data_IF_851932286731
#
_entry.id   IF_851932286731
#
_cell.length_a   1.000
_cell.length_b   1.000
_cell.length_c   1.000
_cell.angle_alpha   90.00
_cell.angle_beta   90.00
_cell.angle_gamma   90.00
#
_symmetry.space_group_name_H-M   'P 1'
#
loop_
_entity.id
_entity.type
_entity.pdbx_description
1 polymer ?
#
# COMPACT_ATOMS: atom_id res chain seq x y z
N UNK A 1 -4.88 4.94 10.15
CA UNK A 1 -5.57 5.56 8.69
C UNK A 1 -4.39 5.11 7.62
N UNK A 2 -5.17 5.06 6.17
CA UNK A 2 -3.75 4.81 5.37
C UNK A 2 -3.43 6.79 4.76
N UNK A 3 -2.78 7.39 4.87
CA UNK A 3 -2.39 8.61 4.42
C UNK A 3 -2.24 9.05 3.32
N UNK A 4 -1.78 9.72 2.51
CA UNK A 4 -1.64 10.39 1.29
C UNK A 4 0.62 10.27 1.36
N UNK A 5 0.80 10.52 2.70
CA UNK A 5 2.49 10.02 2.96
C UNK A 5 2.65 8.91 3.11
N UNK A 6 2.20 7.69 3.74
CA UNK A 6 2.16 6.48 4.01
C UNK A 6 1.95 5.63 2.53
N UNK A 7 0.83 6.13 1.98
CA UNK A 7 0.82 5.22 0.38
C UNK A 7 2.16 5.78 -0.06
N UNK A 8 2.49 6.89 -0.10
CA UNK A 8 3.63 7.51 -1.44
C UNK A 8 4.79 6.72 -1.04
N UNK A 9 5.50 6.82 0.24
CA UNK A 9 6.31 5.80 1.11
C UNK A 9 6.27 4.59 0.67
N UNK A 10 4.99 3.49 0.76
CA UNK A 10 5.34 2.54 0.66
C UNK A 10 5.06 1.76 -0.87
N UNK A 11 4.88 3.07 -1.66
CA UNK A 11 5.05 3.16 -3.34
C UNK A 11 6.68 3.16 -3.48
N UNK A 12 6.96 4.25 -3.12
CA UNK A 12 8.52 4.59 -3.58
C UNK A 12 9.74 3.76 -2.82
N UNK A 13 9.44 3.04 -1.75
CA UNK A 13 10.54 2.19 -0.93
C UNK A 13 11.75 0.90 -1.92
N UNK A 14 10.68 0.86 -2.87
CA UNK A 14 11.23 -0.19 -3.75
C UNK A 14 11.09 -0.30 -5.10
N UNK A 15 11.04 1.03 -5.41
CA UNK A 15 10.85 1.26 -6.91
C UNK A 15 11.96 0.93 -8.10
N UNK A 16 13.19 0.78 -7.49
CA UNK A 16 14.52 0.55 -7.96
C UNK A 16 14.76 -1.01 -8.23
N UNK A 17 15.19 -1.89 -9.41
CA UNK A 17 15.11 -1.57 -10.57
C UNK A 17 13.71 -1.50 -11.62
N UNK A 18 12.61 -1.88 -10.79
CA UNK A 18 11.64 -2.19 -11.48
C UNK A 18 10.46 -0.84 -12.15
N UNK A 19 10.77 0.47 -12.16
CA UNK A 19 10.22 1.31 -12.18
C UNK A 19 10.49 2.32 -13.01
N UNK A 20 9.63 2.96 -13.96
CA UNK A 20 10.95 4.52 -14.55
C UNK A 20 10.14 5.63 -14.21
N UNK A 21 10.89 6.23 -13.54
CA UNK A 21 10.39 7.43 -12.70
C UNK A 21 10.24 8.82 -13.64
N UNK A 22 9.13 9.48 -13.83
CA UNK A 22 9.31 10.93 -14.38
C UNK A 22 8.64 12.05 -14.02
N UNK A 23 8.86 13.11 -13.97
CA UNK A 23 7.94 14.23 -13.51
C UNK A 23 6.78 14.43 -14.58
N UNK A 24 5.89 14.22 -14.36
CA UNK A 24 4.23 14.86 -15.04
C UNK A 24 4.00 16.36 -15.25
N UNK A 25 2.35 16.64 -15.48
CA UNK A 25 2.33 18.25 -15.53
C UNK A 25 1.96 18.57 -14.07
N UNK A 26 2.44 19.50 -13.83
CA UNK A 26 1.57 21.00 -12.82
C UNK A 26 0.52 20.48 -12.54
N UNK A 27 0.15 19.64 -11.05
CA UNK A 27 -1.26 19.62 -10.86
C UNK A 27 -1.51 20.72 -9.95
N UNK A 28 -3.12 20.50 -9.49
CA UNK A 28 -3.50 21.11 -7.96
C UNK A 28 -4.05 20.11 -7.32
N UNK A 29 -3.90 20.14 -5.51
CA UNK A 29 -4.35 19.02 -4.74
C UNK A 29 -4.51 19.55 -3.31
N UNK A 30 -5.71 19.55 -3.06
CA UNK A 30 -6.18 20.32 -1.97
C UNK A 30 -6.16 21.53 -1.57
N UNK A 31 -6.36 22.39 -2.96
CA UNK A 31 -5.67 23.84 -3.62
C UNK A 31 -4.72 24.16 -3.66
N UNK A 32 -3.57 22.92 -3.44
CA UNK A 32 -2.18 23.39 -3.10
C UNK A 32 -1.62 23.10 -4.66
N UNK A 33 -0.50 23.58 -5.12
CA UNK A 33 0.32 23.81 -6.50
C UNK A 33 0.96 22.55 -6.57
N UNK A 34 1.27 21.73 -7.04
CA UNK A 34 1.93 20.18 -6.84
C UNK A 34 2.68 19.66 -8.10
N UNK A 35 3.66 19.09 -7.76
CA UNK A 35 4.57 18.23 -8.63
C UNK A 35 3.74 17.01 -9.33
N UNK A 36 3.59 16.31 -10.11
CA UNK A 36 3.44 15.10 -10.34
C UNK A 36 4.55 13.78 -10.57
N UNK A 37 4.77 13.06 -9.61
CA UNK A 37 5.68 11.72 -10.18
C UNK A 37 5.30 10.70 -10.52
N UNK A 38 5.29 10.41 -12.03
CA UNK A 38 4.55 9.21 -12.53
C UNK A 38 5.96 8.22 -12.28
N UNK A 39 5.21 7.20 -11.89
CA UNK A 39 5.65 6.12 -11.54
C UNK A 39 5.23 4.60 -12.70
N UNK A 40 6.44 4.01 -13.66
CA UNK A 40 5.84 3.10 -14.86
C UNK A 40 6.63 1.63 -14.80
N UNK A 41 5.82 0.94 -14.45
CA UNK A 41 6.14 0.05 -14.45
C UNK A 41 7.12 -1.04 -15.66
N UNK A 42 8.64 -1.56 -15.35
CA UNK A 42 9.07 -1.58 -16.88
C UNK A 42 8.62 -2.66 -17.24
N UNK A 43 8.09 -3.95 -16.23
CA UNK A 43 7.08 -5.19 -16.86
C UNK A 43 6.16 -4.61 -17.45
N UNK A 44 5.79 -5.39 -19.06
CA UNK A 44 4.79 -4.85 -19.34
C UNK A 44 3.64 -6.33 -18.97
N UNK A 45 3.70 -6.65 -18.24
CA UNK A 45 2.89 -8.48 -17.93
C UNK A 45 2.20 -8.08 -16.72
N UNK A 46 2.59 -6.86 -15.89
CA UNK A 46 1.71 -6.57 -14.63
C UNK A 46 0.20 -5.68 -15.45
N UNK A 47 -1.05 -5.58 -14.34
CA UNK A 47 -2.01 -5.25 -14.97
C UNK A 47 -1.82 -3.41 -14.33
N UNK A 48 -0.81 -2.93 -13.59
CA UNK A 48 -0.22 -1.87 -13.58
C UNK A 48 0.00 -1.12 -14.40
N UNK A 49 -0.61 0.15 -14.92
CA UNK A 49 -0.17 0.91 -16.19
C UNK A 49 0.77 1.52 -15.47
N UNK A 50 0.58 2.72 -14.30
CA UNK A 50 1.07 3.51 -14.03
C UNK A 50 0.74 3.90 -12.63
N UNK A 51 1.62 4.60 -11.88
CA UNK A 51 1.04 5.05 -10.73
C UNK A 51 1.75 6.42 -10.44
N UNK A 52 0.81 7.63 -10.12
CA UNK A 52 1.17 8.65 -10.06
C UNK A 52 1.39 9.03 -8.37
N UNK A 53 1.94 9.96 -8.27
CA UNK A 53 2.44 10.97 -6.61
C UNK A 53 2.33 12.49 -7.28
N UNK A 54 1.31 13.03 -6.30
CA UNK A 54 1.45 14.29 -5.91
C UNK A 54 1.78 14.91 -5.43
N UNK A 55 3.02 15.76 -5.35
CA UNK A 55 4.23 16.43 -4.19
C UNK A 55 3.80 18.10 -4.37
N UNK A 56 3.94 18.47 -3.02
CA UNK A 56 3.19 20.07 -2.62
C UNK A 56 4.71 20.01 -3.11
N UNK A 57 4.30 21.87 -3.83
CA UNK A 57 5.44 22.25 -4.87
C UNK A 57 6.16 23.18 -3.73
N UNK A 58 5.65 23.78 -2.32
CA UNK A 58 6.54 23.84 -1.44
C UNK A 58 7.24 23.41 -0.37
N UNK A 59 6.56 22.30 0.02
CA UNK A 59 6.83 21.48 1.41
C UNK A 59 7.74 20.29 0.90
N UNK A 60 6.88 19.90 -0.39
CA UNK A 60 7.51 18.65 -0.77
C UNK A 60 6.78 17.35 0.13
N UNK A 61 5.68 17.79 0.68
CA UNK A 61 4.49 16.88 1.15
C UNK A 61 3.28 16.06 0.21
N UNK A 62 4.08 14.65 0.37
CA UNK A 62 2.61 13.75 -0.88
C UNK A 62 1.56 14.15 0.02
N UNK A 63 0.57 14.97 -0.88
CA UNK A 63 -0.37 15.47 -1.20
C UNK A 63 -1.67 14.06 -1.75
N UNK A 64 -1.29 13.17 -2.96
CA UNK A 64 -2.18 12.33 -3.19
C UNK A 64 -1.61 11.53 -3.56
N UNK A 65 -1.76 10.29 -3.95
CA UNK A 65 -1.23 9.12 -4.94
C UNK A 65 -2.65 8.31 -5.69
N UNK A 66 -2.29 8.30 -6.70
CA UNK A 66 -3.31 7.19 -7.57
C UNK A 66 -2.75 6.00 -8.17
N UNK A 67 -3.53 4.96 -8.81
CA UNK A 67 -2.70 3.73 -9.31
C UNK A 67 -3.79 3.62 -10.59
N UNK A 68 -3.03 3.48 -11.51
CA UNK A 68 -4.28 3.20 -12.83
C UNK A 68 -3.90 2.12 -13.57
N UNK A 69 -4.82 1.21 -13.75
CA UNK A 69 -4.79 0.37 -14.57
C UNK A 69 -3.89 -0.13 -16.11
N UNK A 70 -3.62 -0.61 -16.39
CA UNK A 70 -3.19 -0.57 -17.88
C UNK A 70 -4.08 -0.92 -18.87
N UNK A 71 -4.09 0.55 -19.53
CA UNK A 71 -5.02 0.72 -20.53
C UNK A 71 -5.95 1.63 -20.19
N UNK A 72 -6.23 1.92 -18.47
CA UNK A 72 -7.13 2.88 -18.33
C UNK A 72 -6.89 3.94 -18.27
N UNK A 73 -7.74 4.72 -18.49
CA UNK A 73 -7.82 6.18 -18.31
C UNK A 73 -7.89 6.72 -17.06
N UNK A 74 -8.87 6.04 -16.20
CA UNK A 74 -9.21 6.57 -14.67
C UNK A 74 -8.41 5.56 -13.43
N UNK A 75 -8.14 6.52 -12.70
CA UNK A 75 -7.13 5.64 -11.70
C UNK A 75 -8.09 4.33 -10.76
N UNK A 76 -7.55 3.34 -10.75
CA UNK A 76 -8.85 2.09 -9.86
C UNK A 76 -8.44 1.87 -8.75
N UNK A 77 -7.46 3.08 -8.07
CA UNK A 77 -7.22 3.55 -6.44
C UNK A 77 -6.83 4.70 -6.53
N UNK A 78 -7.49 5.75 -5.66
CA UNK A 78 -6.52 6.80 -5.34
C UNK A 78 -6.88 7.50 -4.07
N UNK A 79 -6.27 8.12 -3.44
CA UNK A 79 -6.13 8.66 -1.91
C UNK A 79 -5.80 9.80 -2.32
N UNK A 80 -6.19 11.06 -1.95
CA UNK A 80 -5.71 12.03 -2.00
C UNK A 80 -6.35 13.05 -0.66
N UNK A 81 -5.74 14.30 -0.06
CA UNK A 81 -6.23 15.16 0.76
C UNK A 81 -7.51 16.02 -0.21
N UNK A 82 -8.66 16.23 0.42
CA UNK A 82 -9.42 17.07 -0.21
C UNK A 82 -9.41 18.72 0.51
N UNK A 83 -8.98 18.44 1.83
CA UNK A 83 -8.45 20.32 2.37
C UNK A 83 -7.19 19.67 2.87
N UNK A 84 -6.21 20.61 3.12
CA UNK A 84 -4.96 20.61 3.95
C UNK A 84 -4.72 21.79 5.13
N UNK A 85 -4.67 21.87 6.48
CA UNK A 85 -3.96 23.08 6.69
C UNK A 85 -2.86 22.87 7.48
N UNK A 86 -1.59 23.62 7.13
CA UNK A 86 -0.48 23.12 7.20
C UNK A 86 0.43 24.29 8.06
N UNK A 87 -0.78 24.80 8.74
CA UNK A 87 -0.44 26.15 9.81
C UNK A 87 -0.34 25.42 11.18
N UNK A 88 0.96 25.84 11.98
CA UNK A 88 1.19 25.26 13.17
C UNK A 88 0.03 25.21 14.42
N UNK A 89 -0.30 24.16 14.92
CA UNK A 89 -1.37 24.40 15.57
C UNK A 89 -0.78 25.09 17.16
N UNK A 90 -2.50 25.80 17.20
CA UNK A 90 -2.15 27.05 18.31
C UNK A 90 -1.78 26.50 19.93
N UNK A 91 -0.86 26.50 20.65
CA UNK A 91 -0.32 26.22 21.69
C UNK A 91 -1.02 25.93 22.62
N UNK A 92 -2.46 26.55 23.01
CA UNK A 92 -3.20 26.74 23.42
C UNK A 92 -4.12 25.35 23.34
N UNK A 93 -3.79 24.37 22.19
CA UNK A 93 -4.77 22.95 21.95
C UNK A 93 -4.02 22.41 23.22
N UNK A 94 -2.71 22.20 23.66
CA UNK A 94 -1.71 21.62 24.56
C UNK A 94 -1.81 22.26 25.73
N UNK A 95 -2.82 23.22 25.88
CA UNK A 95 -2.64 23.88 27.21
C UNK A 95 -3.81 22.99 28.17
N UNK A 96 -3.00 22.50 29.18
CA UNK A 96 -4.01 22.16 30.04
C UNK A 96 -4.34 23.19 31.41
N UNK A 97 -5.24 24.09 31.46
CA UNK A 97 -6.03 24.59 32.52
C UNK A 97 -6.90 24.13 33.89
N UNK A 98 -6.21 23.66 34.57
CA UNK A 98 -7.06 22.66 35.78
C UNK A 98 -8.23 23.74 36.54
N UNK A 99 -9.72 22.89 36.63
CA UNK A 99 -10.77 23.62 36.91
C UNK A 99 -9.91 24.06 38.22
N UNK A 100 -10.67 25.32 39.09
CA UNK A 100 -10.87 25.72 40.47
C UNK A 100 -11.14 24.65 41.43
N UNK A 101 -9.82 24.49 42.32
CA UNK A 101 -9.69 24.11 43.32
C UNK A 101 -9.52 22.13 43.22
N UNK A 102 -9.12 21.84 41.52
CA UNK A 102 -8.41 20.57 41.41
C UNK A 102 -7.42 20.65 41.67
N UNK A 103 -6.99 19.54 42.51
CA UNK A 103 -5.32 18.94 42.76
C UNK A 103 -4.89 18.07 41.63
N UNK A 104 -3.56 19.41 40.89
CA UNK A 104 -2.61 18.96 40.37
C UNK A 104 -1.64 17.60 40.61
N UNK A 105 -1.85 16.41 40.30
CA UNK A 105 -0.45 15.37 40.91
C UNK A 105 -0.11 15.85 39.11
N UNK A 106 1.08 15.96 39.67
CA UNK A 106 2.35 15.76 38.82
C UNK A 106 2.80 14.16 38.84
N UNK A 107 2.64 13.79 37.73
CA UNK A 107 2.87 12.49 37.39
C UNK A 107 4.65 12.70 36.61
N UNK A 108 5.43 12.31 37.24
CA UNK A 108 7.15 11.96 36.52
C UNK A 108 6.79 11.96 35.24
N UNK A 109 6.93 12.15 33.99
CA UNK A 109 7.35 12.14 32.90
C UNK A 109 7.94 10.55 33.01
N UNK A 110 7.95 9.60 32.53
CA UNK A 110 9.19 8.33 32.09
C UNK A 110 9.88 9.26 31.66
N UNK A 111 11.11 9.38 32.00
CA UNK A 111 12.30 9.91 31.57
C UNK A 111 12.20 9.37 29.92
N UNK A 112 12.40 10.23 28.89
CA UNK A 112 12.63 9.50 27.77
C UNK A 112 13.94 10.09 27.81
N UNK A 113 14.54 8.27 28.55
CA UNK A 113 16.13 8.65 28.26
C UNK A 113 16.11 8.61 26.95
N UNK A 114 17.48 8.84 26.41
CA UNK A 114 18.38 8.84 25.59
C UNK A 114 18.35 7.06 25.60
N UNK A 115 17.30 6.27 25.63
CA UNK A 115 17.51 4.95 25.55
C UNK A 115 17.78 4.84 24.20
N UNK A 116 19.14 4.29 23.55
CA UNK A 116 19.24 3.17 22.59
C UNK A 116 17.98 2.26 22.86
N UNK A 117 16.99 3.00 22.69
CA UNK A 117 15.98 2.26 21.98
C UNK A 117 16.64 1.29 20.82
N UNK A 118 16.77 -0.15 20.28
CA UNK A 118 17.67 -0.64 19.20
C UNK A 118 16.27 -0.12 18.23
N UNK A 119 17.77 0.88 17.04
CA UNK A 119 16.88 1.31 16.24
C UNK A 119 16.42 -0.24 15.92
N UNK A 120 15.04 -0.26 15.41
CA UNK A 120 14.60 -1.82 14.45
C UNK A 120 15.48 -1.59 13.45
N UNK A 121 16.73 -2.66 13.63
CA UNK A 121 17.55 -2.93 12.35
C UNK A 121 16.58 -2.76 11.27
N UNK A 122 16.89 -2.00 10.22
CA UNK A 122 16.37 -2.21 8.82
C UNK A 122 15.64 -3.95 8.73
N UNK A 123 16.50 -4.43 9.47
CA UNK A 123 15.99 -5.70 9.09
C UNK A 123 15.66 -6.50 10.42
N UNK A 124 15.06 -5.83 11.10
CA UNK A 124 13.89 -6.53 12.37
C UNK A 124 13.21 -7.76 11.21
N UNK A 125 12.82 -8.66 11.89
CA UNK A 125 12.16 -9.49 10.90
C UNK A 125 11.14 -9.05 11.24
N UNK A 126 10.13 -8.40 10.35
CA UNK A 126 8.52 -8.53 10.82
C UNK A 126 8.21 -10.43 10.83
N UNK A 127 7.54 -10.79 11.84
CA UNK A 127 7.27 -11.82 12.12
C UNK A 127 6.61 -12.45 10.69
N UNK A 128 7.28 -12.62 9.54
CA UNK A 128 7.21 -13.21 8.16
C UNK A 128 6.78 -14.83 8.15
N UNK A 129 7.15 -14.87 9.58
CA UNK A 129 6.97 -16.52 9.80
C UNK A 129 5.65 -17.40 9.72
N UNK A 130 4.85 -16.50 8.80
CA UNK A 130 4.21 -17.97 8.10
C UNK A 130 5.00 -18.56 7.14
N UNK A 131 5.75 -19.71 7.70
CA UNK A 131 6.65 -20.40 7.12
C UNK A 131 6.46 -20.63 5.61
N UNK A 132 5.35 -20.99 5.49
CA UNK A 132 4.24 -21.48 3.98
C UNK A 132 4.12 -20.61 3.05
N UNK A 133 4.58 -18.90 3.34
CA UNK A 133 3.64 -17.95 2.40
C UNK A 133 5.31 -18.01 0.90
N UNK A 134 5.03 -18.14 0.10
CA UNK A 134 5.69 -18.06 -0.76
C UNK A 134 5.54 -16.75 -1.92
N UNK A 135 6.88 -16.46 -2.42
CA UNK A 135 6.70 -15.35 -3.04
C UNK A 135 7.34 -15.39 -4.84
N UNK A 136 7.02 -15.31 -5.87
CA UNK A 136 7.12 -15.70 -6.85
C UNK A 136 7.51 -14.39 -7.75
N UNK A 137 8.37 -13.89 -8.55
CA UNK A 137 8.61 -12.55 -9.25
C UNK A 137 8.94 -11.58 -8.62
N UNK A 138 8.82 -10.13 -9.36
CA UNK A 138 9.38 -9.32 -8.65
C UNK A 138 8.89 -7.60 -8.84
N UNK A 139 9.08 -7.22 -7.73
CA UNK A 139 8.09 -5.57 -7.97
C UNK A 139 6.92 -5.85 -8.43
N UNK A 140 6.14 -5.18 -9.42
CA UNK A 140 5.28 -5.08 -10.05
C UNK A 140 3.94 -6.48 -10.57
N UNK A 141 5.24 -7.31 -10.89
CA UNK A 141 4.84 -9.12 -11.44
C UNK A 141 4.77 -9.47 -10.33
N UNK A 142 4.96 -9.10 -9.17
CA UNK A 142 5.18 -10.23 -7.83
C UNK A 142 3.95 -10.95 -7.41
N UNK A 143 4.01 -12.40 -7.29
CA UNK A 143 2.78 -13.45 -6.74
C UNK A 143 3.08 -13.84 -5.84
N UNK A 144 2.36 -13.72 -4.64
CA UNK A 144 2.07 -13.99 -3.13
C UNK A 144 0.89 -15.61 -3.78
N UNK A 145 1.90 -16.31 -3.15
CA UNK A 145 1.08 -17.78 -2.51
C UNK A 145 1.00 -17.98 -0.97
N UNK A 146 -0.07 -18.19 -0.74
CA UNK A 146 -0.65 -18.52 0.32
C UNK A 146 -1.05 -20.31 0.29
N UNK A 147 -0.36 -21.00 1.35
CA UNK A 147 -0.75 -22.35 1.86
C UNK A 147 -2.54 -22.70 1.50
N UNK A 148 -2.50 -24.24 1.11
CA UNK A 148 -4.37 -24.79 1.43
C UNK A 148 -4.66 -24.14 3.52
N UNK A 149 -5.66 -23.25 2.59
CA UNK A 149 -6.29 -23.23 3.98
C UNK A 149 -7.38 -24.37 4.46
N UNK A 150 -8.06 -23.76 5.61
CA UNK A 150 -9.42 -24.30 5.88
C UNK A 150 -10.50 -24.76 4.69
N UNK A 151 -10.62 -25.19 3.67
CA UNK A 151 -11.59 -25.16 2.59
C UNK A 151 -13.39 -24.50 2.88
N UNK A 152 -13.48 -24.92 4.41
CA UNK A 152 -14.47 -24.12 4.78
C UNK A 152 -15.09 -22.56 4.70
N UNK A 153 -13.54 -22.12 5.29
CA UNK A 153 -13.92 -20.67 5.10
C UNK A 153 -13.78 -20.21 3.62
N UNK A 154 -13.66 -20.60 2.38
CA UNK A 154 -13.89 -20.30 1.32
C UNK A 154 -15.28 -20.60 0.61
N UNK A 155 -16.16 -21.37 1.81
CA UNK A 155 -17.83 -21.21 0.77
C UNK A 155 -18.40 -19.77 0.87
N UNK A 156 -18.19 -18.76 1.44
CA UNK A 156 -19.06 -17.36 1.51
C UNK A 156 -17.69 -16.55 -0.09
N UNK A 157 -16.72 -17.09 -0.83
CA UNK A 157 -16.03 -17.02 -1.37
C UNK A 157 -16.44 -16.76 -2.80
N UNK A 158 -17.19 -18.33 -2.74
CA UNK A 158 -18.18 -18.74 -4.22
C UNK A 158 -18.79 -17.67 -4.96
N UNK A 159 -19.74 -16.96 -4.15
CA UNK A 159 -20.53 -15.82 -4.70
C UNK A 159 -19.88 -14.77 -5.43
N UNK A 160 -18.16 -14.11 -5.29
CA UNK A 160 -17.49 -13.26 -5.56
C UNK A 160 -16.53 -13.67 -6.56
N UNK A 161 -16.41 -15.04 -6.54
CA UNK A 161 -15.37 -15.26 -7.38
C UNK A 161 -16.04 -16.54 -8.66
N UNK A 162 -15.34 -16.12 -9.80
CA UNK A 162 -16.12 -17.07 -10.98
C UNK A 162 -15.11 -18.06 -11.36
N UNK A 163 -15.78 -19.41 -11.64
CA UNK A 163 -15.06 -20.65 -11.98
C UNK A 163 -13.68 -20.82 -13.16
N UNK A 164 -12.99 -21.45 -13.33
CA UNK A 164 -12.09 -21.38 -14.05
C UNK A 164 -11.27 -22.44 -14.24
N UNK A 165 -10.06 -22.96 -15.13
CA UNK A 165 -9.23 -24.18 -14.94
C UNK A 165 -8.49 -24.00 -13.83
N UNK A 166 -8.41 -25.11 -12.69
CA UNK A 166 -7.64 -25.17 -11.73
C UNK A 166 -7.90 -24.54 -10.47
N UNK A 167 -9.79 -23.99 -10.54
CA UNK A 167 -10.30 -23.47 -9.12
C UNK A 167 -10.63 -22.12 -9.59
N UNK A 168 -11.09 -21.63 -8.90
CA UNK A 168 -12.05 -20.21 -8.88
C UNK A 168 -10.92 -19.06 -8.86
N UNK A 169 -11.71 -17.85 -9.97
CA UNK A 169 -11.12 -16.57 -9.98
C UNK A 169 -11.84 -15.55 -9.25
N UNK A 170 -11.33 -14.29 -8.83
CA UNK A 170 -11.88 -13.10 -8.21
C UNK A 170 -10.65 -12.32 -9.53
N UNK A 171 -11.27 -10.92 -9.95
CA UNK A 171 -10.47 -10.57 -10.52
C UNK A 171 -10.80 -8.63 -10.36
N UNK A 172 -10.57 -8.23 -10.28
CA UNK A 172 -9.92 -6.59 -10.49
C UNK A 172 -9.22 -5.33 -11.36
N UNK A 173 -9.49 -4.52 -11.57
CA UNK A 173 -8.44 -3.40 -12.48
C UNK A 173 -6.84 -3.39 -12.07
N UNK A 174 -6.57 -3.85 -11.07
CA UNK A 174 -5.37 -3.76 -10.31
C UNK A 174 -4.98 -5.46 -9.57
N UNK A 175 -5.54 -6.23 -8.91
CA UNK A 175 -5.72 -7.44 -8.49
C UNK A 175 -6.41 -8.86 -9.28
N UNK A 176 -5.66 -9.81 -9.29
CA UNK A 176 -5.91 -10.94 -9.31
C UNK A 176 -5.55 -11.93 -8.41
N UNK A 177 -7.00 -12.82 -7.98
CA UNK A 177 -6.75 -13.73 -6.97
C UNK A 177 -7.17 -14.51 -7.59
N UNK A 178 -6.32 -15.73 -7.35
CA UNK A 178 -6.49 -17.50 -8.15
C UNK A 178 -6.87 -18.54 -6.80
N UNK A 179 -8.10 -19.01 -6.28
CA UNK A 179 -7.91 -19.96 -5.32
C UNK A 179 -7.59 -21.58 -6.11
N UNK A 180 -6.88 -22.14 -5.58
CA UNK A 180 -6.90 -23.59 -6.57
C UNK A 180 -7.55 -24.64 -6.15
N UNK A 181 -7.93 -25.57 -6.69
CA UNK A 181 -8.65 -27.01 -6.09
C UNK A 181 -8.02 -27.27 -5.42
N UNK A 182 -6.84 -27.19 -4.84
CA UNK A 182 -5.80 -27.46 -3.93
C UNK A 182 -6.10 -26.98 -2.70
N UNK A 183 -6.61 -26.31 -2.67
CA UNK A 183 -6.94 -25.19 -1.39
C UNK A 183 -5.66 -23.88 -1.38
N UNK A 184 -4.77 -23.72 -2.19
CA UNK A 184 -4.00 -22.00 -2.04
C UNK A 184 -4.71 -21.44 -2.50
N UNK A 185 -4.12 -20.28 -2.04
CA UNK A 185 -4.50 -19.11 -2.33
C UNK A 185 -3.15 -18.21 -3.31
N UNK A 186 -3.01 -17.68 -4.37
CA UNK A 186 -2.31 -17.10 -5.13
C UNK A 186 -2.72 -15.77 -5.59
N UNK A 187 -2.48 -14.18 -5.23
CA UNK A 187 -2.81 -13.40 -5.61
C UNK A 187 -1.64 -12.33 -6.32
N UNK A 188 -1.93 -11.63 -7.03
CA UNK A 188 -1.03 -10.92 -7.73
C UNK A 188 -1.66 -9.89 -8.26
N UNK A 189 -0.61 -8.70 -8.86
CA UNK A 189 -0.99 -7.36 -9.93
C UNK A 189 -0.67 -8.02 -11.38
N UNK A 190 -1.37 -9.52 -11.66
CA UNK A 190 -0.89 -10.17 -13.18
C UNK A 190 -2.19 -10.53 -13.64
N UNK A 191 -2.10 -10.87 -15.13
CA UNK A 191 -3.50 -11.42 -15.45
C UNK A 191 -3.29 -13.08 -14.77
N UNK A 192 -4.22 -13.58 -14.70
CA UNK A 192 -4.92 -14.82 -14.26
C UNK A 192 -3.65 -15.85 -14.62
N UNK A 193 -3.72 -15.67 -16.00
CA UNK A 193 -3.05 -16.71 -16.45
C UNK A 193 -1.27 -16.98 -15.74
N UNK A 194 -1.03 -15.69 -15.61
CA UNK A 194 0.44 -16.06 -15.15
C UNK A 194 0.08 -16.85 -13.49
N UNK A 195 -0.55 -16.29 -12.74
CA UNK A 195 -1.32 -16.74 -11.43
C UNK A 195 -1.63 -18.33 -11.79
N UNK A 196 -2.16 -19.13 -13.09
CA UNK A 196 -2.12 -20.74 -13.07
C UNK A 196 -0.90 -20.83 -13.95
N UNK A 197 0.21 -20.35 -14.53
CA UNK A 197 1.48 -20.54 -14.76
C UNK A 197 2.23 -21.03 -13.26
N UNK A 198 2.11 -19.60 -12.57
CA UNK A 198 2.81 -20.22 -11.14
C UNK A 198 2.16 -21.24 -9.93
N UNK A 199 1.22 -21.15 -10.59
CA UNK A 199 0.42 -22.78 -9.57
C UNK A 199 1.03 -24.03 -9.85
N UNK A 200 1.32 -23.95 -11.47
CA UNK A 200 1.33 -25.50 -12.16
C UNK A 200 2.90 -25.65 -11.95
N UNK A 201 3.36 -24.62 -12.23
CA UNK A 201 5.37 -24.80 -11.74
C UNK A 201 5.92 -25.30 -10.41
N UNK A 202 5.09 -25.75 -9.68
CA UNK A 202 5.09 -26.55 -8.70
C UNK A 202 4.77 -28.37 -8.63
#
# INVERSE_FOLDING_TARGET
MLTPSAAAERLLSSIDPTTSVAVGSDVRVAGRDAYELVLTPRDSTTLVGSATVSVDGETGLPLGVAVTARGATAPAFSIAYTSIDLSTPDASLFSFTPPAGAEVIEQGAPEQGTTDAPTPAPDAPVDTNREDVTTTGTGWGTIVELPAGDPGALGPLEAVTTPTEGGRVLSSALVTVLLTDDGRVLAGSVPVEALRDAAAAR
#
